data_IF_723483760810
#
_entry.id   IF_723483760810
#
_cell.length_a   1.000
_cell.length_b   1.000
_cell.length_c   1.000
_cell.angle_alpha   90.00
_cell.angle_beta   90.00
_cell.angle_gamma   90.00
#
_symmetry.space_group_name_H-M   'P 1'
#
loop_
_entity.id
_entity.type
_entity.pdbx_description
1 polymer ?
#
# COMPACT_ATOMS: atom_id res chain seq x y z
N UNK A 1 11.23 1.00 0.85
CA UNK A 1 10.22 0.49 0.62
C UNK A 1 9.80 1.56 -0.80
N UNK A 2 9.25 3.02 -0.37
CA UNK A 2 8.62 3.92 -1.61
C UNK A 2 9.83 4.47 -2.36
N UNK A 3 11.69 4.86 -2.26
CA UNK A 3 12.45 5.30 -2.92
C UNK A 3 13.03 3.63 -4.07
N UNK A 4 12.69 2.70 -3.60
CA UNK A 4 12.65 1.52 -4.77
C UNK A 4 11.53 1.46 -5.75
N UNK A 5 10.21 1.52 -5.14
CA UNK A 5 8.94 1.17 -5.82
C UNK A 5 9.05 2.12 -7.07
N UNK A 6 9.01 3.22 -6.62
CA UNK A 6 9.44 4.58 -7.67
C UNK A 6 10.59 4.94 -8.49
N UNK A 7 11.78 4.64 -7.83
CA UNK A 7 12.80 4.17 -8.34
C UNK A 7 12.97 2.58 -9.90
N UNK A 8 11.69 2.25 -10.18
CA UNK A 8 12.26 1.30 -10.81
C UNK A 8 12.28 0.16 -10.47
N UNK A 9 12.32 -0.54 -8.90
CA UNK A 9 13.02 -1.35 -8.43
C UNK A 9 11.98 -1.72 -7.25
N UNK A 10 10.92 -2.66 -7.66
CA UNK A 10 9.56 -3.10 -7.33
C UNK A 10 10.28 -4.07 -6.63
N UNK A 11 10.29 -4.90 -7.16
CA UNK A 11 11.01 -6.57 -6.28
C UNK A 11 11.80 -6.09 -4.61
N UNK A 12 13.05 -5.03 -4.85
CA UNK A 12 13.74 -4.46 -3.65
C UNK A 12 12.67 -3.95 -2.68
N UNK A 13 11.20 -3.38 -3.28
CA UNK A 13 10.52 -2.52 -2.33
C UNK A 13 9.83 -3.56 -1.71
N UNK A 14 9.27 -4.86 -2.19
CA UNK A 14 8.88 -6.21 -1.21
C UNK A 14 9.87 -6.18 -0.39
N UNK A 15 11.11 -6.84 -0.45
CA UNK A 15 12.05 -7.31 0.53
C UNK A 15 12.46 -6.32 1.15
N UNK A 16 12.63 -4.51 0.97
CA UNK A 16 12.44 -3.71 1.97
C UNK A 16 11.04 -3.72 3.07
N UNK A 17 9.64 -3.83 2.20
CA UNK A 17 8.90 -4.02 3.27
C UNK A 17 8.49 -5.47 4.35
N UNK A 18 9.06 -6.38 3.89
CA UNK A 18 9.25 -7.29 4.39
C UNK A 18 10.21 -7.08 5.43
N UNK A 19 11.22 -6.97 5.08
CA UNK A 19 12.16 -6.89 6.29
C UNK A 19 11.83 -5.66 7.45
N UNK A 20 10.93 -4.57 6.86
CA UNK A 20 10.35 -3.61 7.97
C UNK A 20 9.25 -4.35 9.24
N UNK A 21 9.18 -5.10 8.63
CA UNK A 21 8.05 -6.43 9.47
C UNK A 21 6.85 -5.35 9.68
N UNK A 22 6.17 -4.27 9.26
CA UNK A 22 5.21 -3.51 9.41
C UNK A 22 5.20 -2.29 10.93
N UNK A 23 6.50 -2.11 11.22
CA UNK A 23 7.39 -1.15 12.16
C UNK A 23 6.95 0.07 11.93
N UNK A 24 6.41 0.34 10.63
CA UNK A 24 5.81 1.90 10.39
C UNK A 24 4.55 1.46 9.44
N UNK A 25 2.93 2.20 10.08
CA UNK A 25 2.27 1.27 9.12
C UNK A 25 1.88 1.74 7.54
N UNK A 26 2.72 2.58 7.05
CA UNK A 26 2.96 2.80 6.06
C UNK A 26 3.55 1.08 4.82
N UNK A 27 4.13 0.53 5.54
CA UNK A 27 4.91 -0.40 4.78
C UNK A 27 4.19 -1.32 4.30
N UNK A 28 3.16 -1.69 4.62
CA UNK A 28 1.95 -3.04 4.27
C UNK A 28 1.78 -2.48 3.19
N UNK A 29 1.44 -0.86 2.85
CA UNK A 29 0.81 -0.33 1.81
C UNK A 29 1.48 -0.54 0.57
N UNK A 30 2.83 0.23 0.98
CA UNK A 30 4.01 -0.19 -0.37
C UNK A 30 4.33 -1.44 -0.65
N UNK A 31 4.25 -2.58 0.05
CA UNK A 31 3.89 -4.00 -0.07
C UNK A 31 3.16 -4.74 -1.30
N UNK A 32 1.82 -4.08 -1.31
CA UNK A 32 0.70 -4.13 -1.54
C UNK A 32 0.86 -3.40 -2.97
N UNK A 33 1.40 -2.31 -3.17
CA UNK A 33 1.59 -1.74 -4.27
C UNK A 33 2.89 -2.36 -5.03
N UNK A 34 3.87 -2.53 -4.45
CA UNK A 34 4.55 -3.02 -4.89
C UNK A 34 4.55 -4.88 -5.90
N UNK A 35 3.79 -5.57 -4.80
CA UNK A 35 3.75 -6.80 -5.50
C UNK A 35 2.30 -6.62 -6.75
N UNK A 36 1.49 -5.97 -6.91
CA UNK A 36 0.64 -5.16 -7.61
C UNK A 36 1.88 -4.63 -9.05
N UNK A 37 2.77 -3.89 -8.71
CA UNK A 37 3.14 -3.65 -10.09
C UNK A 37 4.56 -4.40 -10.67
N UNK A 38 4.82 -5.67 -9.84
CA UNK A 38 5.29 -6.98 -10.41
C UNK A 38 4.74 -7.49 -11.07
N UNK A 39 2.90 -7.86 -11.06
CA UNK A 39 2.12 -8.93 -11.12
C UNK A 39 1.69 -9.94 -10.47
N UNK A 40 1.86 -9.99 -9.10
CA UNK A 40 1.65 -10.74 -8.04
C UNK A 40 0.32 -10.44 -7.59
N UNK A 41 -0.40 -10.74 -8.85
CA UNK A 41 -1.59 -9.96 -8.18
C UNK A 41 -2.45 -11.24 -6.86
N UNK A 42 -2.53 -11.99 -6.64
CA UNK A 42 -3.45 -12.93 -5.54
C UNK A 42 -3.10 -12.60 -4.55
N UNK A 43 -1.25 -12.50 -4.65
CA UNK A 43 -0.49 -11.93 -3.29
C UNK A 43 -0.66 -10.70 -3.01
N UNK A 44 -0.91 -9.54 -3.37
CA UNK A 44 -1.10 -8.34 -3.45
C UNK A 44 -2.82 -7.73 -3.06
N UNK A 45 -3.89 -9.25 -3.64
CA UNK A 45 -4.85 -9.22 -2.77
C UNK A 45 -5.00 -9.75 -1.51
N UNK A 46 -4.09 -10.60 -1.29
CA UNK A 46 -4.13 -10.98 0.03
C UNK A 46 -3.31 -9.89 1.36
N UNK A 47 -1.95 -9.35 0.30
CA UNK A 47 -1.30 -8.53 1.39
C UNK A 47 -2.65 -7.49 1.66
N UNK A 48 -3.31 -7.44 0.49
CA UNK A 48 -4.06 -5.71 1.16
C UNK A 48 -5.63 -5.97 1.78
N UNK A 49 -5.80 -7.35 2.04
CA UNK A 49 -6.83 -7.58 2.86
C UNK A 49 -5.90 -7.88 4.88
N UNK A 50 -4.70 -8.37 4.71
CA UNK A 50 -3.81 -8.28 5.39
C UNK A 50 -3.72 -7.47 6.10
N UNK A 51 -2.87 -5.62 5.35
CA UNK A 51 -2.60 -4.60 5.74
C UNK A 51 -3.79 -3.74 6.21
N UNK A 52 -5.24 -4.34 5.58
CA UNK A 52 -6.19 -3.35 6.22
C UNK A 52 -6.43 -3.49 7.56
N UNK A 53 -6.59 -5.02 8.30
CA UNK A 53 -7.11 -5.40 9.53
C UNK A 53 -5.65 -5.34 10.31
N UNK A 54 -4.33 -5.06 9.82
CA UNK A 54 -3.23 -4.48 10.36
C UNK A 54 -3.47 -3.20 11.18
N UNK A 55 -3.85 -2.45 10.21
CA UNK A 55 -4.42 -0.48 9.79
C UNK A 55 -5.77 -0.45 11.16
N UNK A 56 -6.34 -1.45 10.92
CA UNK A 56 -7.48 -1.18 11.91
C UNK A 56 -7.85 -1.64 12.94
N UNK A 57 -6.58 -2.40 13.55
CA UNK A 57 -6.35 -2.65 15.13
C UNK A 57 -5.21 -1.81 15.47
N UNK A 58 -4.72 -0.39 14.72
CA UNK A 58 -4.41 0.63 15.09
C UNK A 58 -4.73 1.91 15.10
N UNK A 59 -6.41 1.90 14.73
CA UNK A 59 -6.72 2.67 13.91
C UNK A 59 -7.39 3.38 15.21
N UNK A 60 -6.73 5.25 15.31
CA UNK A 60 -7.36 6.42 16.17
C UNK A 60 -8.32 7.58 15.31
N UNK A 61 -8.47 7.07 13.95
CA UNK A 61 -9.12 8.04 13.10
C UNK A 61 -10.69 7.84 13.62
N UNK A 62 -11.56 8.67 13.35
CA UNK A 62 -13.43 9.37 13.11
C UNK A 62 -13.60 8.05 12.71
N UNK A 63 -14.64 6.87 12.97
CA UNK A 63 -15.01 6.15 12.53
C UNK A 63 -14.29 5.16 12.06
N UNK A 64 -14.98 3.50 11.76
CA UNK A 64 -14.78 2.44 11.35
C UNK A 64 -13.35 2.69 10.64
N UNK A 65 -12.35 1.88 10.53
CA UNK A 65 -11.21 1.47 9.13
C UNK A 65 -11.92 0.67 8.46
N UNK A 66 -12.40 0.69 7.93
CA UNK A 66 -12.81 -0.10 6.26
C UNK A 66 -12.03 -0.13 5.36
N UNK A 67 -12.06 -0.91 4.32
CA UNK A 67 -10.97 -0.58 2.87
C UNK A 67 -10.94 0.41 2.48
N UNK A 68 -12.01 1.39 2.57
CA UNK A 68 -12.49 2.24 2.06
C UNK A 68 -11.36 3.53 2.45
N UNK A 69 -11.71 3.58 4.21
CA UNK A 69 -11.32 4.38 4.63
C UNK A 69 -9.85 4.27 5.17
N UNK A 70 -8.93 2.74 4.96
CA UNK A 70 -8.07 2.49 4.78
C UNK A 70 -7.17 2.74 3.14
N UNK A 71 -7.83 2.59 2.13
CA UNK A 71 -7.12 3.19 1.11
C UNK A 71 -6.95 4.62 0.98
N UNK A 72 -8.23 5.00 1.41
CA UNK A 72 -8.09 6.78 1.25
C UNK A 72 -6.85 7.61 1.94
N UNK A 73 -6.75 7.23 3.62
CA UNK A 73 -5.45 7.40 4.29
C UNK A 73 -4.47 6.98 4.08
N UNK A 74 -3.85 6.03 3.32
CA UNK A 74 -2.91 5.39 2.89
C UNK A 74 -2.72 6.02 1.69
N UNK A 75 -3.57 6.42 0.81
CA UNK A 75 -3.21 7.54 -0.21
C UNK A 75 -2.94 8.67 -0.22
N UNK A 76 -3.50 9.09 1.11
CA UNK A 76 -3.31 11.01 1.67
C UNK A 76 -1.84 10.98 2.02
N UNK A 77 -1.15 10.06 3.28
CA UNK A 77 -0.20 9.69 4.26
C UNK A 77 1.04 9.94 3.45
N UNK A 78 1.11 9.52 2.21
CA UNK A 78 2.84 9.43 1.46
C UNK A 78 2.96 10.65 1.17
N UNK A 79 4.27 11.62 1.34
CA UNK A 79 4.16 12.63 0.76
C UNK A 79 5.10 12.65 -0.74
N UNK A 80 4.28 11.58 -1.74
CA UNK A 80 4.61 11.44 -3.05
C UNK A 80 4.36 13.00 -3.73
N UNK A 81 5.93 12.91 -4.32
CA UNK A 81 5.93 14.45 -4.85
C UNK A 81 5.19 14.86 -6.32
N UNK A 82 5.08 13.67 -6.93
CA UNK A 82 4.54 14.06 -8.29
C UNK A 82 2.69 13.00 -8.67
N UNK A 83 2.86 13.99 -9.44
CA UNK A 83 0.92 13.50 -9.80
C UNK A 83 0.83 11.84 -10.15
N UNK A 84 2.06 11.50 -11.27
CA UNK A 84 2.30 10.25 -12.12
C UNK A 84 2.05 9.06 -10.99
N UNK A 85 3.28 9.31 -9.57
CA UNK A 85 3.64 8.37 -8.65
C UNK A 85 2.08 8.32 -8.10
N UNK A 86 1.19 9.53 -7.83
CA UNK A 86 0.10 9.14 -7.37
C UNK A 86 -0.78 8.34 -7.82
N UNK A 87 -0.78 8.50 -9.58
CA UNK A 87 -1.51 7.70 -9.81
C UNK A 87 -1.20 6.22 -10.40
N UNK A 88 0.17 6.00 -10.42
CA UNK A 88 0.06 4.61 -10.33
C UNK A 88 0.28 4.26 -8.97
N UNK A 89 0.42 4.98 -7.84
CA UNK A 89 -0.02 4.47 -6.22
C UNK A 89 -1.13 4.15 -6.29
N UNK A 90 -2.11 4.92 -6.83
CA UNK A 90 -3.63 4.60 -6.68
C UNK A 90 -3.97 3.02 -7.49
N UNK A 91 -3.15 2.88 -9.10
CA UNK A 91 -3.57 1.85 -9.95
C UNK A 91 -3.08 0.77 -9.22
N UNK A 92 -1.40 0.94 -8.59
CA UNK A 92 -1.66 -0.59 -7.67
C UNK A 92 -2.32 -1.08 -6.99
N UNK A 93 -2.63 -0.48 -5.86
CA UNK A 93 -3.90 -0.66 -5.00
C UNK A 93 -5.23 -1.02 -5.83
N UNK A 94 -5.59 -0.61 -6.57
CA UNK A 94 -6.71 -0.72 -7.42
C UNK A 94 -6.49 -2.36 -7.65
N UNK A 95 -5.36 -2.78 -8.04
CA UNK A 95 -5.03 -4.14 -8.57
C UNK A 95 -4.99 -4.81 -7.73
N UNK A 96 -4.89 -4.32 -6.56
CA UNK A 96 -4.67 -5.46 -5.24
C UNK A 96 -6.44 -5.59 -4.58
N UNK A 97 -7.51 -5.05 -5.14
CA UNK A 97 -8.53 -4.69 -4.76
C UNK A 97 -9.23 -3.73 -3.88
N UNK A 98 -8.00 -2.60 -3.57
CA UNK A 98 -8.48 -1.74 -2.59
C UNK A 98 -9.35 -0.66 -3.54
N UNK A 99 -10.50 -0.33 -2.48
CA UNK A 99 -11.22 0.79 -2.88
C UNK A 99 -10.74 2.13 -3.34
N UNK A 100 -10.34 2.31 -4.36
CA UNK A 100 -10.06 3.76 -4.45
C UNK A 100 -10.44 4.53 -6.02
N UNK A 101 -11.32 4.42 -5.72
CA UNK A 101 -12.70 5.55 -6.35
C UNK A 101 -13.00 7.00 -5.89
#
# INVERSE_FOLDING_TARGET
MSVYLFGGRPERAIEAADRSQNSIPLSGGYRVAALAAVGRLDEARESWRDYVGYVAGRWHGTGPADESTVARWFLSAPPIGTARQRNDLRAWLGKAGAPVG
#
